data_IF_873384568002
#
_entry.id   IF_873384568002
#
_cell.length_a   1.000
_cell.length_b   1.000
_cell.length_c   1.000
_cell.angle_alpha   90.00
_cell.angle_beta   90.00
_cell.angle_gamma   90.00
#
_symmetry.space_group_name_H-M   'P 1'
#
loop_
_entity.id
_entity.type
_entity.pdbx_description
1 polymer ?
#
# COMPACT_ATOMS: atom_id res chain seq x y z
N UNK A 1 -24.22 -14.00 14.79
CA UNK A 1 -24.51 -12.96 13.37
C UNK A 1 -23.68 -11.68 13.29
N UNK A 2 -24.50 -10.89 14.19
CA UNK A 2 -24.07 -9.22 14.45
C UNK A 2 -22.70 -9.48 15.18
N UNK A 3 -22.98 -9.77 16.56
CA UNK A 3 -21.53 -9.90 17.13
C UNK A 3 -20.44 -10.24 17.03
N UNK A 4 -20.45 -11.35 15.51
CA UNK A 4 -19.31 -11.75 14.88
C UNK A 4 -18.77 -11.06 14.10
N UNK A 5 -19.41 -10.04 13.26
CA UNK A 5 -19.29 -8.70 12.36
C UNK A 5 -18.60 -7.65 13.70
N UNK A 6 -18.57 -7.57 14.63
CA UNK A 6 -18.07 -6.39 15.56
C UNK A 6 -17.08 -6.83 15.78
N UNK A 7 -16.77 -7.88 16.65
CA UNK A 7 -15.68 -8.68 17.09
C UNK A 7 -14.55 -9.13 15.64
N UNK A 8 -14.87 -9.49 14.53
CA UNK A 8 -14.35 -9.49 13.14
C UNK A 8 -13.66 -8.25 12.91
N UNK A 9 -14.60 -7.11 12.68
CA UNK A 9 -14.02 -5.48 12.07
C UNK A 9 -12.87 -5.36 13.34
N UNK A 10 -13.37 -5.47 14.90
CA UNK A 10 -12.49 -5.32 15.49
C UNK A 10 -10.66 -5.80 15.77
N UNK A 11 -10.90 -7.08 15.00
CA UNK A 11 -9.55 -7.61 14.77
C UNK A 11 -9.21 -6.94 13.94
N UNK A 12 -9.69 -7.05 12.74
CA UNK A 12 -9.07 -6.19 11.47
C UNK A 12 -9.00 -4.78 11.71
N UNK A 13 -8.91 -4.15 12.15
CA UNK A 13 -8.33 -2.74 12.72
C UNK A 13 -7.25 -3.21 13.62
N UNK A 14 -7.16 -4.12 14.75
CA UNK A 14 -6.13 -4.05 15.51
C UNK A 14 -4.92 -4.67 14.72
N UNK A 15 -5.69 -5.99 13.72
CA UNK A 15 -4.15 -6.12 13.33
C UNK A 15 -4.02 -5.57 12.08
N UNK A 16 -4.69 -4.37 11.45
CA UNK A 16 -3.91 -3.73 10.39
C UNK A 16 -3.16 -2.56 11.23
N UNK A 17 -4.02 -1.65 12.67
CA UNK A 17 -2.55 -1.30 13.06
C UNK A 17 -1.62 -1.52 13.86
N UNK A 18 -1.59 -3.02 13.76
CA UNK A 18 -0.02 -3.22 13.97
C UNK A 18 0.74 -3.25 13.05
N UNK A 19 0.13 -3.23 12.02
CA UNK A 19 0.92 -3.54 10.75
C UNK A 19 0.74 -5.02 9.63
N UNK A 20 0.04 -5.76 11.05
CA UNK A 20 -0.39 -7.68 9.88
C UNK A 20 -1.23 -7.59 9.11
N UNK A 21 -1.02 -7.28 8.00
CA UNK A 21 -2.03 -7.06 7.25
C UNK A 21 -2.49 -8.54 6.44
N UNK A 22 -1.57 -9.16 6.44
CA UNK A 22 -2.08 -10.67 6.32
C UNK A 22 -3.17 -11.32 7.18
N UNK A 23 -2.95 -10.88 8.39
CA UNK A 23 -3.26 -11.13 9.98
C UNK A 23 -5.27 -10.19 9.66
N UNK A 24 -4.84 -9.07 9.51
CA UNK A 24 -6.03 -8.65 9.16
C UNK A 24 -6.84 -8.63 8.10
N UNK A 25 -6.57 -9.57 6.86
CA UNK A 25 -7.34 -10.02 5.53
C UNK A 25 -7.94 -11.38 6.02
N UNK A 26 -6.66 -12.15 7.08
CA UNK A 26 -7.60 -13.63 7.16
C UNK A 26 -8.87 -13.09 8.13
N UNK A 27 -8.71 -12.23 9.10
CA UNK A 27 -9.71 -11.68 10.19
C UNK A 27 -11.02 -11.48 9.48
N UNK A 28 -11.29 -10.50 8.54
CA UNK A 28 -12.13 -10.15 7.51
C UNK A 28 -12.52 -11.31 6.61
N UNK A 29 -11.75 -12.32 6.04
CA UNK A 29 -11.95 -13.20 5.42
C UNK A 29 -13.01 -14.47 6.48
N UNK A 30 -13.12 -14.17 7.73
CA UNK A 30 -13.85 -14.95 8.19
C UNK A 30 -15.12 -14.33 8.97
N UNK A 31 -14.83 -13.19 8.74
CA UNK A 31 -16.67 -12.57 8.81
C UNK A 31 -17.52 -13.18 8.02
N UNK A 32 -18.41 -13.95 8.11
CA UNK A 32 -19.58 -14.40 7.49
C UNK A 32 -20.51 -13.63 6.60
N UNK A 33 -20.61 -12.37 6.96
CA UNK A 33 -21.09 -11.51 6.42
C UNK A 33 -20.64 -10.20 6.69
N UNK A 34 -20.04 -9.51 5.52
CA UNK A 34 -19.17 -8.02 5.64
C UNK A 34 -20.46 -6.91 5.56
N UNK A 35 -19.88 -5.94 6.04
CA UNK A 35 -20.43 -4.73 6.26
C UNK A 35 -19.86 -3.40 5.97
N UNK A 36 -20.16 -2.24 5.84
CA UNK A 36 -19.30 -1.16 5.56
C UNK A 36 -18.41 -0.88 7.06
N UNK A 37 -18.50 -1.35 7.79
CA UNK A 37 -17.64 -1.14 8.98
C UNK A 37 -16.15 -2.25 8.86
N UNK A 38 -16.50 -3.47 8.13
CA UNK A 38 -15.53 -4.21 8.20
C UNK A 38 -14.55 -3.87 7.09
N UNK A 39 -15.21 -3.76 6.01
CA UNK A 39 -14.48 -2.97 4.57
C UNK A 39 -13.42 -1.66 4.84
N UNK A 40 -14.29 -0.75 5.69
CA UNK A 40 -13.56 0.22 6.18
C UNK A 40 -11.98 0.16 6.94
N UNK A 41 -12.57 -0.80 7.51
CA UNK A 41 -11.44 -1.17 8.92
C UNK A 41 -10.07 -2.08 7.70
N UNK A 42 -10.51 -3.00 6.78
CA UNK A 42 -9.11 -3.11 6.14
C UNK A 42 -8.96 -2.42 5.23
N UNK A 43 -9.48 -1.57 3.97
CA UNK A 43 -9.44 -0.47 3.34
C UNK A 43 -8.35 0.73 3.95
N UNK A 44 -8.78 1.35 5.21
CA UNK A 44 -8.30 2.38 5.85
C UNK A 44 -6.45 1.73 6.52
N UNK A 45 -6.87 0.23 6.63
CA UNK A 45 -5.21 -0.19 7.06
C UNK A 45 -4.25 -0.73 5.78
N UNK A 46 -4.84 -0.79 4.74
CA UNK A 46 -4.37 -0.93 3.59
C UNK A 46 -3.63 0.38 2.95
N UNK A 47 -4.57 1.84 3.25
CA UNK A 47 -4.36 3.02 2.86
C UNK A 47 -3.15 3.30 3.71
N UNK A 48 -3.00 3.46 5.40
CA UNK A 48 -2.05 3.85 6.50
C UNK A 48 -0.76 3.51 5.81
N UNK A 49 -0.58 1.87 5.55
CA UNK A 49 0.57 0.84 4.79
C UNK A 49 0.99 1.27 3.24
N UNK A 50 0.34 2.66 2.52
CA UNK A 50 0.93 2.74 1.36
C UNK A 50 0.48 1.74 0.01
N UNK A 51 -0.63 0.67 0.37
CA UNK A 51 -0.77 -0.29 -0.50
C UNK A 51 -2.28 0.07 -1.43
N UNK A 52 -1.67 0.54 -1.89
CA UNK A 52 -3.04 1.81 -3.17
C UNK A 52 -3.29 0.33 -4.31
N UNK A 53 -2.82 -0.65 -4.55
CA UNK A 53 -3.76 -1.27 -5.23
C UNK A 53 -4.28 -2.76 -4.40
N UNK A 54 -4.00 -2.91 -3.55
CA UNK A 54 -4.54 -3.46 -2.79
C UNK A 54 -6.47 -2.54 -2.29
N UNK A 55 -6.44 -1.03 -2.09
CA UNK A 55 -7.20 -0.34 -1.75
C UNK A 55 -8.16 -0.76 -2.94
N UNK A 56 -7.85 -0.41 -4.13
CA UNK A 56 -8.62 -0.29 -5.41
C UNK A 56 -9.27 -1.95 -5.37
N UNK A 57 -8.42 -2.78 -4.96
CA UNK A 57 -9.06 -3.94 -5.30
C UNK A 57 -10.16 -4.77 -4.23
N UNK A 58 -9.96 -3.84 -3.38
CA UNK A 58 -10.76 -3.93 -1.93
C UNK A 58 -12.48 -2.98 -2.33
N UNK A 59 -12.17 -1.67 -2.99
CA UNK A 59 -12.91 -1.02 -3.21
C UNK A 59 -14.27 -1.41 -4.40
N UNK A 60 -13.42 -2.26 -5.25
CA UNK A 60 -13.98 -3.11 -6.34
C UNK A 60 -14.65 -4.02 -5.56
N UNK A 61 -14.32 -4.72 -4.87
CA UNK A 61 -15.04 -6.28 -4.37
C UNK A 61 -16.19 -5.84 -3.22
N UNK A 62 -16.01 -4.92 -2.43
CA UNK A 62 -17.09 -3.91 -1.64
C UNK A 62 -18.48 -3.92 -2.73
N UNK A 63 -17.92 -3.24 -3.95
CA UNK A 63 -19.00 -3.18 -4.52
C UNK A 63 -19.75 -3.74 -5.11
N UNK A 64 -18.88 -5.12 -5.50
CA UNK A 64 -19.45 -6.25 -6.11
C UNK A 64 -20.36 -7.24 -5.01
N UNK A 65 -19.72 -6.64 -3.98
CA UNK A 65 -20.99 -7.73 -3.05
C UNK A 65 -22.16 -6.18 -2.34
N UNK A 66 -22.48 -5.90 -3.46
CA UNK A 66 -23.99 -4.72 -3.22
C UNK A 66 -23.29 -3.72 -2.22
N UNK A 67 -22.30 -3.60 -1.11
CA UNK A 67 -21.86 -2.97 -0.36
C UNK A 67 -22.00 -1.46 -1.10
N UNK A 68 -22.90 -0.83 -0.40
CA UNK A 68 -22.40 1.26 -0.96
C UNK A 68 -21.22 1.78 -0.01
N UNK A 69 -20.12 2.16 -0.27
CA UNK A 69 -19.03 3.00 -0.25
C UNK A 69 -19.49 3.98 0.56
N UNK A 70 -18.70 4.48 1.87
CA UNK A 70 -18.81 5.70 2.31
C UNK A 70 -17.96 6.82 1.68
N UNK A 71 -18.51 8.04 2.37
CA UNK A 71 -17.21 8.86 1.96
C UNK A 71 -15.63 9.13 2.01
N UNK A 72 -15.35 7.82 3.51
CA UNK A 72 -14.18 7.85 3.41
C UNK A 72 -13.26 6.58 2.53
N UNK A 73 -13.96 5.70 1.75
CA UNK A 73 -13.72 4.72 1.18
C UNK A 73 -13.46 5.77 -0.35
N UNK A 74 -13.78 6.80 -0.92
CA UNK A 74 -13.45 7.41 -1.60
C UNK A 74 -12.10 8.54 -1.62
N UNK A 75 -12.10 9.31 -0.42
CA UNK A 75 -10.73 9.73 0.08
C UNK A 75 -9.95 8.44 -0.25
N UNK A 76 -10.06 7.54 -0.04
CA UNK A 76 -9.15 6.25 0.81
C UNK A 76 -8.71 6.06 -1.01
N UNK A 77 -9.71 6.00 -2.05
CA UNK A 77 -9.36 5.08 -3.60
C UNK A 77 -8.49 6.60 -3.94
N UNK A 78 -8.85 8.13 -3.67
CA UNK A 78 -7.53 9.15 -4.69
C UNK A 78 -6.57 9.10 -3.68
N UNK A 79 -6.10 9.20 -2.82
CA UNK A 79 -4.62 8.51 -1.98
C UNK A 79 -4.11 6.70 -2.66
N UNK A 80 -4.72 6.14 -2.80
CA UNK A 80 -4.54 4.92 -3.34
C UNK A 80 -3.99 5.18 -5.19
N UNK A 81 -5.02 5.79 -5.77
CA UNK A 81 -4.57 6.68 -7.27
C UNK A 81 -3.40 7.58 -7.23
N UNK A 82 -3.07 8.26 -6.50
CA UNK A 82 -2.13 9.61 -5.96
C UNK A 82 -1.03 8.40 -5.57
N UNK A 83 -0.76 7.66 -4.99
CA UNK A 83 0.13 6.47 -4.40
C UNK A 83 0.94 5.74 -5.93
N UNK A 84 -0.30 4.95 -6.43
CA UNK A 84 0.07 4.34 -7.45
C UNK A 84 1.07 5.17 -8.91
N UNK A 85 0.12 6.17 -9.17
CA UNK A 85 1.01 7.50 -9.88
C UNK A 85 2.75 7.37 -9.56
N UNK A 86 2.75 7.72 -8.64
CA UNK A 86 4.10 8.26 -7.61
C UNK A 86 5.43 7.07 -8.22
N UNK A 87 4.46 5.76 -7.99
CA UNK A 87 5.19 4.65 -8.46
C UNK A 87 5.78 4.02 -9.58
N UNK A 88 4.81 4.34 -10.36
CA UNK A 88 4.99 4.08 -11.97
C UNK A 88 5.82 5.04 -12.60
N UNK A 89 5.50 6.10 -11.91
CA UNK A 89 6.54 7.25 -12.24
C UNK A 89 7.72 7.19 -11.94
N UNK A 90 8.01 6.89 -10.83
CA UNK A 90 9.43 6.32 -10.00
C UNK A 90 10.14 5.42 -10.98
N UNK A 91 9.10 4.33 -11.16
CA UNK A 91 9.88 3.20 -11.80
C UNK A 91 10.15 3.68 -13.76
N UNK A 92 9.53 4.67 -14.04
CA UNK A 92 9.43 5.17 -15.29
C UNK A 92 11.07 6.29 -15.40
N UNK A 93 11.19 6.99 -14.39
CA UNK A 93 12.38 7.65 -14.00
C UNK A 93 13.72 6.68 -13.90
N UNK A 94 13.70 5.46 -12.72
CA UNK A 94 14.56 4.81 -12.82
C UNK A 94 15.09 4.03 -14.03
N UNK A 95 14.14 3.17 -15.20
CA UNK A 95 14.60 2.77 -16.44
C UNK A 95 15.14 4.04 -17.16
N UNK A 96 14.88 5.05 -17.12
CA UNK A 96 15.45 5.94 -17.76
C UNK A 96 16.79 5.78 -17.67
N UNK A 97 17.15 6.17 -15.81
CA UNK A 97 18.85 6.72 -15.52
C UNK A 97 19.40 5.71 -15.82
N UNK A 98 18.72 4.25 -16.11
CA UNK A 98 19.37 3.08 -16.30
C UNK A 98 19.98 3.06 -17.56
N UNK A 99 18.90 3.33 -18.88
CA UNK A 99 19.39 3.83 -20.17
C UNK A 99 20.00 4.28 -20.38
N UNK A 100 20.25 5.50 -20.02
CA UNK A 100 20.99 6.56 -19.76
C UNK A 100 22.70 6.25 -18.83
N UNK A 101 22.76 5.06 -18.62
CA UNK A 101 24.04 4.69 -17.84
C UNK A 101 24.64 5.75 -17.03
N UNK A 102 23.78 6.24 -16.07
CA UNK A 102 23.98 7.24 -15.21
C UNK A 102 23.93 7.04 -13.84
N UNK A 103 23.58 5.46 -13.59
CA UNK A 103 23.86 4.72 -12.46
C UNK A 103 25.53 4.51 -11.66
N UNK A 104 26.51 4.06 -12.96
CA UNK A 104 27.46 4.29 -13.04
C UNK A 104 28.35 5.46 -12.60
N UNK A 105 27.73 6.52 -12.92
CA UNK A 105 28.11 7.81 -12.61
C UNK A 105 27.69 8.78 -11.43
N UNK A 106 28.59 8.40 -10.28
CA UNK A 106 28.20 9.28 -9.05
C UNK A 106 26.91 9.12 -8.28
N UNK A 107 27.59 8.79 -6.80
CA UNK A 107 26.32 7.91 -5.79
C UNK A 107 25.60 9.14 -5.29
N UNK A 108 25.39 10.10 -5.71
CA UNK A 108 24.20 11.17 -5.68
C UNK A 108 23.08 11.22 -6.74
N UNK A 109 22.81 10.54 -7.55
CA UNK A 109 21.85 9.55 -8.16
C UNK A 109 21.06 8.67 -7.55
N UNK A 110 22.08 7.65 -7.39
CA UNK A 110 21.66 7.11 -6.44
C UNK A 110 20.86 6.81 -5.14
N UNK A 111 21.56 7.45 -4.51
CA UNK A 111 20.85 8.50 -2.76
C UNK A 111 19.65 9.16 -3.51
N UNK A 112 19.35 9.66 -4.26
CA UNK A 112 17.64 10.33 -4.90
C UNK A 112 17.36 9.48 -5.38
N UNK A 113 17.29 8.27 -5.60
CA UNK A 113 16.56 6.73 -6.13
C UNK A 113 15.84 6.57 -5.18
N UNK A 114 16.80 5.93 -3.76
CA UNK A 114 16.57 5.55 -2.12
C UNK A 114 15.55 6.46 -1.73
N UNK A 115 15.87 7.71 -1.86
CA UNK A 115 14.44 8.59 -1.35
C UNK A 115 13.53 8.72 -2.15
N UNK A 116 13.67 8.85 -3.16
CA UNK A 116 12.63 8.75 -4.21
C UNK A 116 11.41 7.10 -4.05
N UNK A 117 12.26 5.98 -3.98
CA UNK A 117 11.70 4.68 -3.86
C UNK A 117 11.23 4.54 -2.19
N UNK A 118 11.50 5.32 -1.36
CA UNK A 118 11.50 5.64 -0.03
C UNK A 118 9.96 6.24 0.57
N UNK A 119 9.71 7.62 -0.28
CA UNK A 119 8.83 8.19 -0.52
C UNK A 119 7.60 7.71 -1.07
N UNK A 120 7.55 7.04 -2.30
CA UNK A 120 7.12 5.57 -2.40
C UNK A 120 6.14 4.76 -1.40
N UNK A 121 6.75 4.55 -1.05
CA UNK A 121 6.92 3.58 0.36
C UNK A 121 6.98 2.11 -0.32
N UNK A 122 8.51 1.86 -1.47
CA UNK A 122 9.32 0.86 -1.68
C UNK A 122 9.97 0.72 -1.42
N UNK A 123 10.16 0.11 0.08
CA UNK A 123 11.38 0.15 0.74
C UNK A 123 12.34 -0.87 0.58
N UNK A 124 11.75 -2.19 -0.11
CA UNK A 124 12.44 -3.27 -0.93
C UNK A 124 13.59 -2.84 -1.84
N UNK A 125 12.78 -2.10 -2.99
CA UNK A 125 13.77 -1.82 -3.72
C UNK A 125 15.00 -0.25 -3.48
N UNK A 126 13.86 0.77 -2.66
CA UNK A 126 15.15 1.71 -1.74
C UNK A 126 16.34 0.90 -1.26
N UNK A 127 16.54 -0.35 -0.17
CA UNK A 127 17.14 -1.39 0.53
C UNK A 127 17.84 -1.69 -0.79
N UNK A 128 17.40 -2.83 -1.64
CA UNK A 128 18.20 -2.94 -2.70
C UNK A 128 18.98 -2.10 -4.02
N UNK A 129 19.02 -1.01 -3.85
CA UNK A 129 19.79 0.39 -4.62
C UNK A 129 20.58 0.83 -3.61
N UNK A 130 19.94 1.23 -2.59
CA UNK A 130 20.78 1.61 -1.10
C UNK A 130 21.98 0.22 -1.11
N UNK A 131 22.22 -1.07 -1.05
CA UNK A 131 22.67 -1.93 -0.73
C UNK A 131 23.92 -1.96 -1.84
N UNK A 132 23.60 -1.69 -3.07
CA UNK A 132 24.73 -1.36 -4.49
C UNK A 132 25.50 0.24 -4.41
N UNK A 133 25.07 0.80 -3.44
CA UNK A 133 25.48 1.54 -3.26
C UNK A 133 27.27 0.99 -2.76
N UNK A 134 28.60 1.66 -3.45
CA UNK A 134 29.96 1.44 -2.90
C UNK A 134 29.52 1.95 -1.27
N UNK A 135 30.55 0.82 -0.48
CA UNK A 135 30.43 1.49 0.85
C UNK A 135 31.55 2.69 1.29
N UNK A 136 31.17 3.58 1.07
CA UNK A 136 31.80 4.86 2.01
C UNK A 136 32.29 4.18 2.93
N UNK A 137 33.75 4.10 3.11
CA UNK A 137 35.01 3.58 3.85
C UNK A 137 34.86 4.99 4.42
#
# INVERSE_FOLDING_TARGET
>A
METDVIVGSALVDMYAKCGMLEKAKEAFDKIPTRDTSSWNALIIGYVDHGLGYQVVHCFGQMQDEDIAPAVVNFVCILKAYDRIQAIETSEGIHMEVQRQGLLDKHMVQATALVDIYAKCGMLAKAQEVFDALPTRM
#
